data_IF_375804881862
#
_entry.id   IF_375804881862
#
_cell.length_a   1.000
_cell.length_b   1.000
_cell.length_c   1.000
_cell.angle_alpha   90.00
_cell.angle_beta   90.00
_cell.angle_gamma   90.00
#
_symmetry.space_group_name_H-M   'P 1'
#
loop_
_entity.id
_entity.type
_entity.pdbx_description
1 polymer ?
#
# COMPACT_ATOMS: atom_id res chain seq x y z
N UNK A 1 14.00 4.44 13.96
CA UNK A 1 13.65 4.82 14.71
C UNK A 1 12.16 5.66 14.99
N UNK A 2 11.85 5.92 16.08
CA UNK A 2 10.19 6.06 15.84
C UNK A 2 10.11 7.94 16.20
N UNK A 3 10.87 8.12 16.62
CA UNK A 3 11.19 9.51 16.85
C UNK A 3 10.77 10.71 15.89
N UNK A 4 11.63 10.03 14.61
CA UNK A 4 11.88 11.17 13.20
C UNK A 4 10.46 11.16 12.75
N UNK A 5 9.35 10.03 13.17
CA UNK A 5 8.27 10.19 12.62
C UNK A 5 7.53 10.92 13.09
N UNK A 6 7.39 11.16 14.38
CA UNK A 6 6.71 11.78 15.54
C UNK A 6 6.99 13.66 15.33
N UNK A 7 8.24 13.46 14.95
CA UNK A 7 8.36 15.24 14.95
C UNK A 7 8.21 15.37 12.98
N UNK A 8 8.14 14.77 12.24
CA UNK A 8 7.07 15.24 11.12
C UNK A 8 5.97 15.22 11.26
N UNK A 9 4.57 14.05 12.01
CA UNK A 9 3.71 14.38 11.98
C UNK A 9 3.30 15.59 12.97
N UNK A 10 3.73 16.04 13.72
CA UNK A 10 3.97 17.46 14.35
C UNK A 10 3.60 18.42 13.72
N UNK A 11 4.79 18.35 12.37
CA UNK A 11 4.77 19.65 11.92
C UNK A 11 3.49 19.80 10.91
N UNK A 12 2.96 18.86 10.08
CA UNK A 12 1.75 18.39 9.31
C UNK A 12 0.36 19.55 10.46
N UNK A 13 0.45 18.60 11.61
CA UNK A 13 -0.74 19.07 12.35
C UNK A 13 -0.91 20.57 12.94
N UNK A 14 0.52 21.45 13.27
CA UNK A 14 0.94 22.59 13.27
C UNK A 14 0.63 23.54 12.29
N UNK A 15 0.59 23.15 11.08
CA UNK A 15 0.74 23.97 10.11
C UNK A 15 -1.12 23.94 9.87
N UNK A 16 -1.35 23.03 9.82
CA UNK A 16 -3.16 22.87 9.71
C UNK A 16 -3.58 23.46 10.92
N UNK A 17 -3.16 23.77 12.21
CA UNK A 17 -3.98 24.44 13.11
C UNK A 17 -3.83 25.98 12.93
N UNK A 18 -1.97 26.14 12.71
CA UNK A 18 -2.48 27.76 12.06
C UNK A 18 -3.20 28.41 11.00
N UNK A 19 -3.42 27.02 10.13
CA UNK A 19 -3.73 27.85 8.53
C UNK A 19 -5.58 27.49 8.83
N UNK A 20 -5.73 27.34 9.96
CA UNK A 20 -7.23 27.23 10.83
C UNK A 20 -7.81 26.11 10.10
N UNK A 21 -7.26 25.21 9.72
CA UNK A 21 -7.99 23.81 8.99
C UNK A 21 -8.71 23.00 10.42
N UNK A 22 -8.26 22.68 11.59
CA UNK A 22 -8.34 22.56 12.57
C UNK A 22 -8.17 22.68 13.32
N UNK A 23 -8.45 22.58 14.97
CA UNK A 23 -8.45 22.77 16.26
C UNK A 23 -7.14 22.12 16.85
N UNK A 24 -6.71 22.85 18.00
CA UNK A 24 -5.61 22.65 18.94
C UNK A 24 -6.21 21.31 19.57
N UNK A 25 -7.10 21.10 19.88
CA UNK A 25 -7.48 19.96 20.58
C UNK A 25 -8.06 19.20 19.44
N UNK A 26 -8.25 19.43 18.05
CA UNK A 26 -8.88 18.15 17.36
C UNK A 26 -7.31 17.38 16.65
N UNK A 27 -6.14 18.26 16.78
CA UNK A 27 -5.23 18.08 16.46
C UNK A 27 -4.65 16.89 17.79
N UNK A 28 -4.98 17.14 19.01
CA UNK A 28 -4.47 16.01 19.80
C UNK A 28 -5.54 15.10 19.68
N UNK A 29 -7.03 14.66 19.17
CA UNK A 29 -7.61 13.27 18.76
C UNK A 29 -6.99 12.65 18.14
N UNK A 30 -6.62 13.99 16.95
CA UNK A 30 -5.53 13.05 15.72
C UNK A 30 -4.29 12.20 15.78
N UNK A 31 -3.54 13.08 17.04
CA UNK A 31 -2.34 12.47 17.60
C UNK A 31 -2.57 11.53 18.38
N UNK A 32 -3.78 11.50 19.01
CA UNK A 32 -3.97 10.12 20.03
C UNK A 32 -4.57 8.99 19.19
N UNK A 33 -5.66 8.99 18.25
CA UNK A 33 -5.33 8.20 17.10
C UNK A 33 -4.27 7.23 16.40
N UNK A 34 -3.27 8.41 16.25
CA UNK A 34 -2.11 8.04 15.54
C UNK A 34 -1.19 7.24 16.10
N UNK A 35 -1.48 7.50 17.60
CA UNK A 35 -0.80 6.56 18.55
C UNK A 35 -1.20 5.17 18.94
N UNK A 36 -2.29 5.44 19.12
CA UNK A 36 -3.18 3.80 19.14
C UNK A 36 -3.02 3.16 18.00
N UNK A 37 -3.47 3.30 16.64
CA UNK A 37 -3.53 2.63 15.35
C UNK A 37 -2.41 2.66 14.51
N UNK A 38 -1.69 3.56 14.27
CA UNK A 38 -0.49 3.79 13.80
C UNK A 38 -0.76 4.65 12.19
N UNK A 39 0.81 4.88 11.90
CA UNK A 39 0.07 5.90 10.56
C UNK A 39 0.24 7.00 10.68
N UNK A 40 -0.17 7.90 9.58
CA UNK A 40 -0.09 9.04 9.63
C UNK A 40 -1.11 10.34 9.91
N UNK A 41 -0.37 11.35 10.36
CA UNK A 41 -1.59 12.54 11.40
C UNK A 41 -2.94 12.36 10.22
N UNK A 42 -2.44 12.87 8.80
CA UNK A 42 -3.36 13.09 7.79
C UNK A 42 -3.88 12.12 7.85
N UNK A 43 -3.89 10.81 7.77
CA UNK A 43 -5.08 9.46 7.41
C UNK A 43 -5.57 9.56 9.29
N UNK A 44 -5.18 10.12 10.25
CA UNK A 44 -5.95 9.91 11.51
C UNK A 44 -6.96 11.04 11.35
N UNK A 45 -6.90 12.43 10.41
CA UNK A 45 -7.48 13.25 11.11
C UNK A 45 -8.63 12.97 9.70
N UNK A 46 -8.66 12.18 8.50
CA UNK A 46 -9.69 11.96 7.94
C UNK A 46 -10.68 10.95 8.37
N UNK A 47 -9.69 9.77 9.23
CA UNK A 47 -10.62 8.96 9.88
C UNK A 47 -11.28 9.60 11.01
N UNK A 48 -11.27 10.59 11.54
CA UNK A 48 -11.76 11.39 12.42
C UNK A 48 -12.92 12.11 11.86
N UNK A 49 -13.23 12.23 10.32
CA UNK A 49 -14.01 13.05 9.48
C UNK A 49 -13.76 14.79 10.28
N UNK A 50 -12.55 14.97 10.35
CA UNK A 50 -11.86 16.34 10.85
C UNK A 50 -11.57 17.16 9.22
N UNK A 51 -11.05 16.34 8.53
CA UNK A 51 -10.71 16.73 7.02
C UNK A 51 -11.27 15.57 6.35
N UNK A 52 -11.38 16.01 4.61
CA UNK A 52 -11.51 14.97 3.61
C UNK A 52 -10.45 14.64 3.14
N UNK A 53 -9.91 13.68 2.52
CA UNK A 53 -8.60 13.82 1.93
C UNK A 53 -8.15 14.65 0.46
N UNK A 54 -9.58 14.83 -0.19
CA UNK A 54 -9.30 16.03 -0.91
C UNK A 54 -9.07 18.12 -0.10
N UNK A 55 -9.77 17.96 0.74
CA UNK A 55 -9.70 18.79 1.51
C UNK A 55 -7.50 19.13 1.99
N UNK A 56 -7.22 17.97 2.11
CA UNK A 56 -5.95 17.79 2.74
C UNK A 56 -4.60 17.54 1.16
N UNK A 57 -5.46 17.10 0.71
CA UNK A 57 -4.73 17.03 -0.72
C UNK A 57 -4.47 18.42 -1.29
N UNK A 58 -5.78 19.41 -1.35
CA UNK A 58 -5.69 20.52 -1.97
C UNK A 58 -4.23 21.32 -0.64
N UNK A 59 -4.80 21.55 0.36
CA UNK A 59 -3.90 22.25 1.35
C UNK A 59 -2.71 21.73 1.18
N UNK A 60 -2.09 20.60 0.98
CA UNK A 60 -0.69 20.43 0.67
C UNK A 60 -0.25 20.84 -0.25
N UNK A 61 -0.80 20.84 -1.11
CA UNK A 61 -0.42 21.15 -2.72
C UNK A 61 -0.67 22.70 -2.62
N UNK A 62 -1.35 23.66 -1.98
CA UNK A 62 -1.15 24.83 -1.96
C UNK A 62 -0.16 25.42 -1.11
N UNK A 63 -0.03 24.62 0.22
CA UNK A 63 1.20 25.28 1.36
C UNK A 63 2.55 25.14 0.72
N UNK A 64 3.20 23.91 0.60
CA UNK A 64 4.08 23.82 -0.12
C UNK A 64 4.33 24.18 -1.69
N UNK A 65 3.51 24.80 -2.73
CA UNK A 65 3.84 24.82 -3.75
C UNK A 65 3.96 23.79 -4.81
N UNK A 66 3.54 22.42 -4.36
CA UNK A 66 3.81 21.37 -5.07
C UNK A 66 2.35 20.97 -5.70
N UNK A 67 2.32 20.32 -6.80
CA UNK A 67 1.38 20.03 -8.02
C UNK A 67 0.33 18.93 -7.60
N UNK A 68 -0.80 19.06 -7.05
CA UNK A 68 -1.74 17.77 -6.68
C UNK A 68 -2.08 16.92 -8.26
N UNK A 69 -2.14 15.45 -7.85
CA UNK A 69 -2.30 14.76 -9.26
C UNK A 69 -3.63 14.42 -8.63
N UNK A 70 -4.86 13.82 -9.53
CA UNK A 70 -5.56 12.74 -9.41
C UNK A 70 -5.10 11.36 -10.10
N UNK A 71 -4.57 10.45 -9.63
CA UNK A 71 -4.33 8.74 -9.85
C UNK A 71 -5.36 8.10 -11.02
N UNK A 72 -6.73 8.24 -10.36
CA UNK A 72 -7.62 8.07 -11.24
C UNK A 72 -7.90 7.87 -12.60
N UNK A 73 -7.49 9.25 -12.92
CA UNK A 73 -7.05 10.35 -14.28
C UNK A 73 -6.32 9.74 -15.24
N UNK A 74 -4.75 9.47 -14.78
CA UNK A 74 -3.68 9.38 -15.06
C UNK A 74 -3.33 7.51 -15.38
N UNK A 75 -2.83 7.43 -16.64
CA UNK A 75 -2.22 6.06 -16.64
C UNK A 75 -0.66 5.91 -16.58
N UNK A 76 -0.28 5.33 -15.84
CA UNK A 76 1.43 5.16 -16.08
C UNK A 76 2.09 3.97 -16.61
N UNK A 77 2.97 4.63 -17.53
CA UNK A 77 3.79 3.59 -17.91
C UNK A 77 4.44 2.33 -17.50
N UNK A 78 4.46 1.37 -17.79
CA UNK A 78 5.11 0.24 -16.86
C UNK A 78 6.66 0.08 -16.74
N UNK A 79 7.23 1.13 -17.74
CA UNK A 79 8.93 1.49 -17.63
C UNK A 79 8.88 2.48 -16.59
N UNK A 80 8.04 3.24 -16.25
CA UNK A 80 7.82 4.35 -15.05
C UNK A 80 7.71 3.55 -13.61
N UNK A 81 6.78 2.47 -13.98
CA UNK A 81 6.48 1.46 -12.58
C UNK A 81 7.69 0.76 -12.09
N UNK A 82 8.28 0.58 -13.04
CA UNK A 82 9.65 -0.50 -12.78
C UNK A 82 11.21 0.18 -12.03
N UNK A 83 10.52 1.61 -12.35
CA UNK A 83 11.77 2.18 -11.47
C UNK A 83 12.25 2.55 -10.19
N UNK A 84 10.40 2.21 -9.62
CA UNK A 84 10.59 2.04 -7.97
C UNK A 84 9.96 0.58 -7.96
N UNK A 85 10.52 -0.14 -6.79
CA UNK A 85 10.62 -1.67 -6.31
C UNK A 85 9.17 -1.61 -6.05
N UNK A 86 8.39 -2.64 -6.19
CA UNK A 86 7.01 -2.86 -5.17
C UNK A 86 7.07 -2.15 -3.51
N UNK A 87 8.20 -2.80 -3.12
CA UNK A 87 8.23 -2.79 -1.47
C UNK A 87 8.73 -1.41 -0.99
N UNK A 88 9.30 -0.69 -1.76
CA UNK A 88 9.62 0.90 -1.48
C UNK A 88 8.43 1.41 -1.67
N UNK A 89 7.36 1.30 -2.76
CA UNK A 89 6.14 1.87 -3.38
C UNK A 89 5.22 1.78 -2.16
N UNK A 90 5.10 0.62 -1.38
CA UNK A 90 4.53 0.05 -0.21
C UNK A 90 4.68 0.96 1.08
N UNK A 91 5.94 0.65 1.02
CA UNK A 91 6.50 1.32 2.23
C UNK A 91 6.50 2.47 2.53
N UNK A 92 6.82 3.87 1.66
CA UNK A 92 6.98 4.90 1.63
C UNK A 92 5.06 5.95 0.83
N UNK A 93 4.24 4.38 -0.02
CA UNK A 93 3.07 5.05 0.11
C UNK A 93 3.24 5.99 -1.06
N UNK A 94 4.29 5.72 -2.16
CA UNK A 94 4.38 6.67 -3.27
C UNK A 94 4.54 5.75 -4.74
N UNK A 95 4.54 6.13 -5.35
CA UNK A 95 4.01 6.01 -7.22
C UNK A 95 5.13 7.41 -8.23
N UNK A 96 5.91 6.29 -8.99
CA UNK A 96 6.36 7.00 -9.64
C UNK A 96 5.30 7.18 -10.62
N UNK A 97 5.08 8.34 -11.66
CA UNK A 97 3.84 8.94 -12.34
C UNK A 97 4.25 8.98 -14.02
N UNK A 98 5.66 9.83 -13.87
CA UNK A 98 6.27 10.49 -15.27
C UNK A 98 7.61 10.23 -15.28
N UNK A 99 8.49 9.96 -16.05
CA UNK A 99 10.32 10.36 -16.17
C UNK A 99 9.48 10.99 -17.43
N UNK A 100 10.96 12.24 -17.06
CA UNK A 100 11.67 12.95 -17.96
C UNK A 100 13.05 13.36 -17.98
N UNK A 101 13.77 12.75 -18.71
CA UNK A 101 15.13 13.13 -18.43
C UNK A 101 15.73 12.13 -17.29
N UNK A 102 16.37 13.43 -16.96
CA UNK A 102 16.64 12.78 -15.35
C UNK A 102 16.18 12.69 -14.21
N UNK A 103 14.73 13.26 -14.17
CA UNK A 103 13.71 13.73 -13.39
C UNK A 103 12.88 12.39 -13.51
N UNK A 104 12.09 11.87 -11.90
CA UNK A 104 11.05 11.54 -11.75
C UNK A 104 9.82 11.91 -11.19
N UNK A 105 8.92 12.12 -11.41
CA UNK A 105 8.02 12.90 -10.86
C UNK A 105 7.04 11.46 -9.98
N UNK A 106 7.04 11.81 -8.63
CA UNK A 106 6.53 10.97 -7.47
C UNK A 106 4.97 11.47 -7.12
N UNK A 107 4.26 10.66 -6.84
CA UNK A 107 2.54 10.58 -6.64
C UNK A 107 2.98 10.66 -4.75
N UNK A 108 2.83 11.42 -3.92
CA UNK A 108 3.26 10.87 -2.46
C UNK A 108 1.54 11.71 -1.66
N UNK A 109 2.06 10.97 -0.57
CA UNK A 109 1.05 11.42 0.24
C UNK A 109 1.32 12.67 1.25
N UNK A 110 2.62 13.06 1.39
CA UNK A 110 3.15 13.69 1.90
C UNK A 110 4.85 14.52 1.48
N UNK A 111 4.37 15.18 0.88
CA UNK A 111 5.57 15.86 -0.07
C UNK A 111 6.71 16.72 0.95
N UNK A 112 6.61 16.43 2.24
CA UNK A 112 7.95 16.59 2.83
C UNK A 112 8.40 15.92 3.08
N UNK A 113 8.56 14.37 2.78
CA UNK A 113 8.95 13.60 3.41
C UNK A 113 10.28 13.17 2.46
N UNK A 114 11.41 14.07 2.94
CA UNK A 114 12.54 14.18 2.12
C UNK A 114 13.32 12.40 2.70
N UNK A 115 12.90 11.51 3.39
CA UNK A 115 13.44 10.42 2.99
C UNK A 115 13.22 9.51 2.28
N UNK A 116 12.16 9.77 2.03
CA UNK A 116 11.12 8.66 0.91
C UNK A 116 12.22 8.91 -0.23
N UNK A 117 11.91 10.00 -0.65
CA UNK A 117 12.51 10.99 -2.22
C UNK A 117 14.32 11.01 -2.17
N UNK A 118 14.79 10.55 -0.50
CA UNK A 118 16.51 10.47 -0.92
C UNK A 118 16.46 9.09 -1.41
N UNK A 119 16.01 7.99 -0.20
CA UNK A 119 15.85 7.00 -0.69
C UNK A 119 15.92 6.40 -2.36
N UNK A 120 14.59 7.19 -2.62
CA UNK A 120 14.84 6.71 -4.24
C UNK A 120 16.00 7.62 -5.31
N UNK A 121 15.77 8.74 -4.78
CA UNK A 121 17.84 9.53 -5.24
C UNK A 121 18.94 8.35 -5.50
N UNK A 122 18.62 7.92 -4.43
CA UNK A 122 20.02 6.92 -4.12
C UNK A 122 19.99 5.62 -4.87
N UNK A 123 18.66 5.10 -4.92
CA UNK A 123 18.47 3.98 -5.58
C UNK A 123 18.54 3.87 -7.27
N UNK A 124 17.78 4.65 -7.65
CA UNK A 124 17.72 5.49 -8.63
C UNK A 124 18.38 5.67 -9.15
N UNK A 125 19.12 7.17 -8.81
CA UNK A 125 20.29 8.33 -9.71
C UNK A 125 19.02 9.44 -10.15
N UNK A 126 17.46 9.26 -10.07
CA UNK A 126 17.41 9.85 -11.08
C UNK A 126 16.81 11.39 -9.57
N UNK A 127 16.61 12.38 -10.28
CA UNK A 127 15.93 13.58 -9.22
C UNK A 127 14.71 13.27 -9.46
N UNK A 128 14.14 13.61 -7.50
CA UNK A 128 13.02 13.21 -7.61
C UNK A 128 11.85 15.21 -7.38
N UNK A 129 10.60 14.76 -8.34
CA UNK A 129 9.85 15.72 -8.28
C UNK A 129 8.11 15.42 -7.62
N UNK A 130 8.06 15.71 -6.61
CA UNK A 130 7.26 15.37 -5.44
C UNK A 130 5.81 16.01 -6.06
N UNK A 131 5.10 14.96 -6.23
CA UNK A 131 3.18 15.13 -6.15
C UNK A 131 2.56 15.14 -5.47
N UNK A 132 1.50 15.77 -5.13
CA UNK A 132 0.85 14.92 -4.02
C UNK A 132 -0.72 14.98 -4.42
N UNK A 133 -1.12 13.06 -3.73
CA UNK A 133 -2.37 12.30 -3.92
C UNK A 133 -2.42 12.18 -2.88
N UNK A 134 -3.98 11.42 -2.89
CA UNK A 134 -4.62 11.56 -1.82
C UNK A 134 -3.85 9.76 -1.06
N UNK A 135 -4.01 9.52 0.24
CA UNK A 135 -4.14 8.29 0.34
C UNK A 135 -4.77 6.82 -0.46
N UNK A 136 -5.81 7.38 -0.33
CA UNK A 136 -6.83 5.68 -1.29
C UNK A 136 -6.22 5.81 -3.11
N UNK A 137 -6.35 6.79 -3.24
CA UNK A 137 -5.73 6.62 -4.72
C UNK A 137 -4.58 6.41 -5.03
N UNK A 138 -3.57 6.50 -3.90
CA UNK A 138 -2.21 5.87 -3.82
C UNK A 138 -2.08 4.49 -3.45
N UNK A 139 -2.93 3.81 -2.46
CA UNK A 139 -2.99 2.44 -2.36
C UNK A 139 -4.22 2.01 -3.23
N UNK A 140 -4.82 2.29 -3.93
CA UNK A 140 -5.71 1.69 -5.27
C UNK A 140 -4.85 1.44 -6.46
N UNK A 141 -3.77 2.89 -6.92
CA UNK A 141 -2.83 2.84 -7.88
C UNK A 141 -1.72 1.66 -7.75
N UNK A 142 -1.14 1.89 -6.46
CA UNK A 142 -0.20 0.89 -6.41
C UNK A 142 -0.59 -0.24 -5.91
N UNK A 143 -1.84 -1.09 -5.55
CA UNK A 143 -2.26 -2.16 -5.89
C UNK A 143 -2.51 -2.50 -7.44
N UNK A 144 -3.00 -1.51 -8.52
CA UNK A 144 -3.34 -1.79 -9.60
C UNK A 144 -2.15 -2.12 -10.62
N UNK A 145 -0.60 -1.41 -9.96
CA UNK A 145 0.60 -1.33 -10.77
C UNK A 145 1.11 -2.31 -10.47
N UNK A 146 1.47 -2.71 -9.15
CA UNK A 146 2.56 -3.93 -8.82
C UNK A 146 1.58 -4.98 -8.22
N UNK A 147 0.53 -5.28 -8.29
CA UNK A 147 -0.74 -6.13 -7.83
C UNK A 147 -0.75 -6.06 -6.24
N UNK A 148 -2.20 -6.78 -6.14
CA UNK A 148 -2.68 -6.69 -4.64
C UNK A 148 -1.77 -7.31 -3.97
N UNK A 149 -1.66 -7.27 -2.49
CA UNK A 149 -0.63 -7.77 -1.72
C UNK A 149 -1.24 -9.40 -1.59
N UNK A 150 -1.96 -9.42 -1.35
CA UNK A 150 -2.48 -10.87 -1.81
C UNK A 150 -2.58 -11.64 -2.78
N UNK A 151 -2.33 -10.94 -4.03
CA UNK A 151 -1.19 -12.19 -5.15
C UNK A 151 0.08 -11.89 -5.11
N UNK A 152 0.70 -11.37 -4.37
CA UNK A 152 2.36 -11.44 -4.02
C UNK A 152 2.56 -12.40 -2.99
N UNK A 153 1.70 -12.13 -1.81
CA UNK A 153 1.43 -13.62 -0.67
C UNK A 153 1.08 -14.89 -1.14
N UNK A 154 0.32 -14.80 -1.99
CA UNK A 154 0.16 -16.26 -3.01
C UNK A 154 1.26 -16.80 -3.63
N UNK A 155 2.32 -15.98 -4.12
CA UNK A 155 2.78 -16.00 -5.60
C UNK A 155 4.44 -16.52 -4.75
N UNK A 156 4.71 -15.61 -3.11
CA UNK A 156 5.20 -16.06 -1.98
C UNK A 156 5.43 -17.57 -1.64
N UNK A 157 3.77 -17.55 -1.16
CA UNK A 157 3.65 -19.20 -0.95
C UNK A 157 4.01 -19.99 -1.84
N UNK A 158 3.53 -19.81 -3.02
CA UNK A 158 3.88 -20.93 -4.33
C UNK A 158 5.50 -21.02 -4.30
N UNK A 159 6.08 -19.94 -4.17
CA UNK A 159 7.54 -20.02 -4.78
C UNK A 159 8.34 -20.78 -3.36
N UNK A 160 7.62 -20.41 -1.97
CA UNK A 160 8.39 -21.42 -1.53
C UNK A 160 7.75 -22.96 -1.10
N UNK A 161 6.93 -23.49 -1.93
CA UNK A 161 6.32 -24.59 -2.31
C UNK A 161 6.88 -25.38 -2.83
N UNK A 162 7.64 -24.41 -3.91
CA UNK A 162 8.64 -24.89 -5.07
C UNK A 162 10.24 -24.82 -5.14
N UNK A 163 10.57 -24.14 -3.94
CA UNK A 163 11.92 -24.60 -3.72
C UNK A 163 12.13 -25.53 -2.83
N UNK A 164 11.66 -26.50 -1.77
CA UNK A 164 12.09 -27.45 -1.10
C UNK A 164 12.33 -28.33 -2.00
N UNK A 165 13.44 -29.06 -2.47
CA UNK A 165 13.70 -30.19 -2.88
C UNK A 165 12.67 -31.11 -3.10
N UNK A 166 12.06 -31.70 -3.97
CA UNK A 166 11.06 -33.13 -4.14
C UNK A 166 11.94 -34.11 -3.68
N UNK A 167 12.21 -34.40 -2.60
CA UNK A 167 12.14 -35.98 -2.45
C UNK A 167 11.18 -36.57 -3.08
N UNK A 168 11.23 -37.33 -4.41
CA UNK A 168 11.18 -38.29 -5.16
C UNK A 168 9.81 -39.04 -4.40
N UNK A 169 8.50 -38.27 -4.40
CA UNK A 169 7.48 -38.71 -4.19
C UNK A 169 6.62 -38.65 -5.83
N UNK A 170 6.25 -39.99 -5.76
CA UNK A 170 6.03 -40.32 -7.32
C UNK A 170 4.58 -39.57 -7.22
N UNK A 171 4.34 -38.81 -8.52
CA UNK A 171 3.00 -38.52 -9.31
C UNK A 171 2.31 -40.09 -9.48
N UNK A 172 1.70 -40.11 -8.58
CA UNK A 172 1.13 -41.55 -8.64
C UNK A 172 -0.61 -40.92 -9.15
N UNK A 173 -0.46 -40.86 -11.05
CA UNK A 173 -1.51 -40.55 -11.16
C UNK A 173 -2.41 -41.34 -10.43
N UNK A 174 -3.46 -40.48 -9.60
CA UNK A 174 -5.19 -41.32 -9.11
C UNK A 174 -5.51 -41.62 -10.58
N UNK A 175 -5.75 -42.67 -10.80
CA UNK A 175 -6.86 -43.41 -11.64
C UNK A 175 -8.58 -42.66 -11.19
N UNK A 176 -9.44 -42.33 -12.46
CA UNK A 176 -10.37 -41.44 -12.61
C UNK A 176 -11.51 -42.81 -11.56
N UNK A 177 -11.67 -43.17 -11.00
CA UNK A 177 -12.68 -44.28 -10.62
C UNK A 177 -12.82 -44.45 -8.81
N UNK A 178 -11.99 -42.70 -8.27
CA UNK A 178 -12.81 -43.01 -6.75
C UNK A 178 -13.48 -42.53 -6.72
N UNK A 179 -15.49 -42.27 -6.32
CA UNK A 179 -16.12 -41.62 -5.34
C UNK A 179 -15.68 -40.84 -4.42
N UNK A 180 -15.22 -39.93 -4.29
CA UNK A 180 -14.75 -39.32 -2.78
C UNK A 180 -15.91 -39.20 -2.08
N UNK A 181 -15.67 -39.75 -1.30
CA UNK A 181 -17.12 -39.40 -0.14
C UNK A 181 -16.70 -38.37 0.71
N UNK A 182 -17.99 -37.58 0.62
CA UNK A 182 -17.67 -36.49 0.75
C UNK A 182 -17.68 -36.33 2.33
N UNK A 183 -18.03 -37.38 2.90
CA UNK A 183 -17.76 -37.25 4.57
C UNK A 183 -16.71 -37.71 5.53
N UNK A 184 -15.96 -37.94 4.51
CA UNK A 184 -14.29 -38.49 4.92
C UNK A 184 -13.49 -37.34 5.11
N UNK A 185 -13.86 -36.30 4.33
CA UNK A 185 -12.84 -35.18 4.11
C UNK A 185 -12.61 -33.83 5.25
N UNK A 186 -14.57 -34.06 5.42
CA UNK A 186 -15.13 -33.10 6.73
C UNK A 186 -13.96 -33.13 8.06
N UNK A 187 -14.00 -34.65 8.48
CA UNK A 187 -13.14 -35.10 10.07
C UNK A 187 -11.49 -34.93 9.85
N UNK A 188 -10.57 -34.92 8.19
CA UNK A 188 -9.32 -34.47 8.16
C UNK A 188 -8.96 -33.16 8.10
N UNK A 189 -9.97 -32.29 7.96
CA UNK A 189 -9.69 -31.06 7.19
C UNK A 189 -9.23 -30.07 8.18
N UNK A 190 -9.52 -30.43 9.75
CA UNK A 190 -8.73 -28.99 10.43
C UNK A 190 -7.05 -29.13 10.63
N UNK A 191 -6.27 -29.87 10.05
CA UNK A 191 -4.91 -29.96 10.33
C UNK A 191 -4.44 -29.34 9.10
N UNK A 192 -4.80 -29.68 7.95
CA UNK A 192 -4.05 -29.42 6.69
C UNK A 192 -3.87 -28.17 6.22
N UNK A 193 -2.74 -27.31 6.08
CA UNK A 193 -2.62 -25.83 5.53
C UNK A 193 -3.43 -26.01 3.84
N UNK A 194 -3.53 -26.63 3.39
CA UNK A 194 -3.84 -27.01 1.76
C UNK A 194 -5.49 -26.47 1.88
N UNK A 195 -6.42 -27.05 3.00
CA UNK A 195 -7.92 -26.76 3.00
C UNK A 195 -8.20 -25.20 3.31
N UNK A 196 -7.08 -24.59 3.40
CA UNK A 196 -7.21 -23.00 4.36
C UNK A 196 -7.44 -22.44 2.83
N UNK A 197 -6.13 -22.66 1.82
CA UNK A 197 -6.75 -22.00 0.34
C UNK A 197 -7.50 -22.41 -0.63
N UNK A 198 -8.02 -23.38 -0.26
CA UNK A 198 -9.54 -23.72 -0.83
C UNK A 198 -10.59 -22.51 -0.63
N UNK A 199 -11.03 -22.95 0.75
CA UNK A 199 -11.41 -21.66 1.77
C UNK A 199 -11.41 -20.13 0.87
N UNK A 200 -10.56 -19.92 0.97
CA UNK A 200 -10.37 -18.30 0.54
C UNK A 200 -10.77 -18.45 -0.75
N UNK A 201 -10.59 -19.17 -1.46
CA UNK A 201 -10.82 -18.90 -3.09
C UNK A 201 -11.94 -19.25 -3.43
N UNK A 202 -13.10 -20.12 -2.39
CA UNK A 202 -14.05 -20.00 -2.43
C UNK A 202 -15.02 -18.61 -1.64
N UNK A 203 -14.51 -18.30 -0.93
CA UNK A 203 -15.35 -17.15 0.18
C UNK A 203 -15.22 -15.75 -0.95
N UNK A 204 -14.29 -15.78 -1.69
CA UNK A 204 -13.69 -14.68 -2.94
C UNK A 204 -14.76 -15.24 -4.03
N UNK A 205 -15.14 -16.37 -4.39
CA UNK A 205 -16.24 -16.64 -5.19
C UNK A 205 -17.52 -16.34 -4.91
N UNK A 206 -17.96 -16.46 -3.56
CA UNK A 206 -18.96 -15.68 -2.85
C UNK A 206 -19.51 -14.66 -2.91
N UNK A 207 -18.28 -13.95 -2.87
CA UNK A 207 -18.53 -12.12 -2.31
C UNK A 207 -18.79 -11.40 -3.26
N UNK A 208 -18.59 -11.82 -4.83
CA UNK A 208 -18.92 -11.22 -6.44
C UNK A 208 -19.72 -11.53 -7.17
N UNK A 209 -21.12 -12.10 -6.37
CA UNK A 209 -22.12 -12.24 -6.63
C UNK A 209 -23.46 -11.15 -6.25
#
# INVERSE_FOLDING_TARGET
>A
SSWAWETMSNRLGDVLVRAGKISAQQLQEGLALQKEKGGRIGSALVKLNLLTEKELVEFLSQHFGVPAIDLARVDVDESVIKIVPAEVARKYMILPVAKVGPKVTLAMIDPTNVFAMDDIKFMTGYTVDPVVASESALRIAIDKYYGSTHAIELKKVMEDLTTEPAADAALEVLDEDQELDLDTLEKESEEAPVVRLVNIILTDAIKRN
#
